data_IF_184992205758
#
_entry.id   IF_184992205758
#
_cell.length_a   1.000
_cell.length_b   1.000
_cell.length_c   1.000
_cell.angle_alpha   90.00
_cell.angle_beta   90.00
_cell.angle_gamma   90.00
#
_symmetry.space_group_name_H-M   'P 1'
#
loop_
_entity.id
_entity.type
_entity.pdbx_description
1 polymer ?
#
# COMPACT_ATOMS: atom_id res chain seq x y z
N UNK A 1 -18.40 -47.23 22.82
CA UNK A 1 -19.16 -47.43 22.33
C UNK A 1 -20.84 -47.77 23.18
N UNK A 2 -21.64 -47.75 23.02
CA UNK A 2 -23.06 -48.22 23.49
C UNK A 2 -23.71 -49.16 22.49
N UNK A 3 -24.30 -50.49 23.09
CA UNK A 3 -25.03 -51.08 21.83
C UNK A 3 -26.11 -51.42 22.80
N UNK A 4 -27.36 -51.29 22.42
CA UNK A 4 -28.57 -51.91 22.49
C UNK A 4 -28.98 -53.00 21.83
N UNK A 5 -29.45 -53.92 23.23
CA UNK A 5 -29.51 -54.99 22.52
C UNK A 5 -31.33 -54.85 22.18
N UNK A 6 -31.70 -55.17 20.56
CA UNK A 6 -33.09 -55.37 20.31
C UNK A 6 -33.71 -56.14 20.60
N UNK A 7 -33.74 -56.89 21.45
CA UNK A 7 -34.47 -57.95 22.05
C UNK A 7 -35.02 -57.70 23.51
N UNK A 8 -34.19 -56.76 24.43
CA UNK A 8 -34.37 -56.57 25.58
C UNK A 8 -34.09 -55.18 25.82
N UNK A 9 -34.81 -53.91 25.34
CA UNK A 9 -34.73 -52.84 25.27
C UNK A 9 -34.81 -51.64 26.32
N UNK A 10 -34.66 -52.84 27.81
CA UNK A 10 -33.72 -52.07 29.26
C UNK A 10 -32.68 -52.47 29.70
N UNK A 11 -31.96 -53.56 28.44
CA UNK A 11 -30.00 -53.35 29.25
C UNK A 11 -29.49 -52.59 27.70
N UNK A 12 -28.79 -52.36 28.46
CA UNK A 12 -27.60 -51.44 27.35
C UNK A 12 -26.11 -52.16 27.98
N UNK A 13 -25.42 -52.29 27.02
CA UNK A 13 -24.07 -52.79 27.14
C UNK A 13 -22.98 -51.77 26.54
N UNK A 14 -22.32 -51.10 27.22
CA UNK A 14 -21.00 -50.29 27.36
C UNK A 14 -20.14 -50.66 27.26
N UNK A 15 -19.26 -50.70 25.89
CA UNK A 15 -18.49 -51.37 25.46
C UNK A 15 -17.23 -50.00 25.27
N UNK A 16 -16.22 -50.39 26.35
CA UNK A 16 -15.15 -49.51 26.86
C UNK A 16 -13.93 -50.29 25.82
N UNK A 17 -13.36 -49.72 24.84
CA UNK A 17 -11.78 -50.02 24.33
C UNK A 17 -11.05 -48.87 24.99
N UNK A 18 -9.67 -49.73 25.26
CA UNK A 18 -8.40 -48.95 25.55
C UNK A 18 -7.52 -48.28 24.45
N UNK A 19 -7.92 -48.81 23.26
CA UNK A 19 -6.92 -48.25 22.14
C UNK A 19 -7.87 -48.83 20.52
N UNK A 20 -8.42 -47.90 20.05
CA UNK A 20 -9.30 -48.62 18.88
C UNK A 20 -8.48 -47.39 17.61
N UNK A 21 -8.14 -48.40 16.64
CA UNK A 21 -7.73 -47.68 15.88
C UNK A 21 -8.20 -48.28 14.83
N UNK A 22 -8.81 -47.11 13.79
CA UNK A 22 -9.40 -47.09 12.46
C UNK A 22 -8.53 -46.63 11.61
N UNK A 23 -8.46 -47.81 10.49
CA UNK A 23 -7.75 -47.79 9.36
C UNK A 23 -8.49 -47.36 7.95
N UNK A 24 -8.34 -46.26 7.76
CA UNK A 24 -9.63 -45.67 6.30
C UNK A 24 -8.34 -45.91 5.38
N UNK A 25 -8.90 -46.65 4.58
CA UNK A 25 -8.09 -47.05 3.07
C UNK A 25 -8.26 -45.93 2.23
N UNK A 26 -7.42 -44.87 1.68
CA UNK A 26 -7.22 -43.42 1.33
C UNK A 26 -6.87 -44.17 0.05
N UNK A 27 -7.64 -44.97 -1.00
CA UNK A 27 -6.64 -45.61 -2.70
C UNK A 27 -5.60 -44.86 -3.58
N UNK A 28 -5.92 -42.98 -3.15
CA UNK A 28 -5.08 -41.91 -4.18
C UNK A 28 -4.04 -41.03 -3.59
N UNK A 29 -3.81 -41.83 -3.02
CA UNK A 29 -2.71 -41.07 -1.87
C UNK A 29 -0.94 -40.71 -2.61
N UNK A 30 -1.12 -40.60 -3.97
CA UNK A 30 -0.03 -39.98 -4.85
C UNK A 30 -0.37 -38.31 -4.82
N UNK A 31 0.72 -37.89 -3.63
CA UNK A 31 0.77 -36.31 -3.76
C UNK A 31 1.28 -35.79 -5.23
N UNK A 32 0.17 -35.65 -6.22
CA UNK A 32 0.42 -34.40 -7.03
C UNK A 32 0.33 -32.92 -5.98
N UNK A 33 0.89 -32.20 -6.98
CA UNK A 33 1.55 -31.17 -6.22
C UNK A 33 0.03 -30.37 -6.99
N UNK A 34 -0.46 -30.14 -6.28
CA UNK A 34 -1.68 -29.09 -6.48
C UNK A 34 -1.33 -28.17 -6.83
N UNK A 35 -1.43 -27.44 -7.89
CA UNK A 35 -0.78 -25.56 -8.10
C UNK A 35 -1.60 -25.13 -6.98
N UNK A 36 -0.71 -24.31 -6.05
CA UNK A 36 -1.50 -23.58 -5.38
C UNK A 36 -2.63 -22.25 -5.95
N UNK A 37 -3.31 -22.99 -6.96
CA UNK A 37 -4.58 -21.75 -7.26
C UNK A 37 -5.43 -21.29 -5.91
N UNK A 38 -5.28 -19.96 -5.57
CA UNK A 38 -5.94 -19.02 -4.69
C UNK A 38 -5.45 -19.62 -3.19
N UNK A 39 -4.26 -18.82 -2.85
CA UNK A 39 -3.41 -18.71 -1.63
C UNK A 39 -4.17 -17.36 -1.52
N UNK A 40 -5.01 -16.36 -0.38
CA UNK A 40 -5.63 -15.12 -0.04
C UNK A 40 -4.56 -14.31 0.22
N UNK A 41 -4.85 -12.80 0.10
CA UNK A 41 -3.69 -11.89 -0.39
C UNK A 41 -2.41 -11.72 0.73
N UNK A 42 -3.01 -12.15 1.99
CA UNK A 42 -2.53 -12.35 3.51
C UNK A 42 -1.46 -13.66 3.27
N UNK A 43 -0.93 -14.33 2.31
CA UNK A 43 -0.35 -15.14 1.95
C UNK A 43 0.57 -15.00 0.88
N UNK A 44 0.47 -13.88 0.38
CA UNK A 44 1.02 -13.48 -1.14
C UNK A 44 2.30 -13.27 -0.53
N UNK A 45 3.54 -13.48 -0.83
CA UNK A 45 5.10 -13.28 -1.01
C UNK A 45 5.19 -11.98 -1.90
N UNK A 46 6.16 -11.47 -1.31
CA UNK A 46 6.76 -9.65 -1.50
C UNK A 46 7.29 -10.24 -2.99
N UNK A 47 8.06 -11.19 -3.44
CA UNK A 47 8.44 -11.47 -4.77
C UNK A 47 7.01 -12.19 -6.05
N UNK A 48 5.97 -12.77 -5.51
CA UNK A 48 4.98 -12.70 -5.97
C UNK A 48 4.08 -11.66 -6.58
N UNK A 49 4.15 -10.62 -5.43
CA UNK A 49 3.31 -9.47 -5.81
C UNK A 49 4.36 -8.54 -6.50
N UNK A 50 5.44 -8.38 -6.57
CA UNK A 50 6.82 -7.83 -7.57
C UNK A 50 6.66 -8.44 -8.84
N UNK A 51 6.43 -9.53 -9.11
CA UNK A 51 6.01 -10.30 -10.25
C UNK A 51 4.49 -10.12 -10.72
N UNK A 52 3.86 -10.31 -10.25
CA UNK A 52 2.09 -9.46 -10.32
C UNK A 52 2.18 -8.27 -10.91
N UNK A 53 2.70 -6.96 -10.16
CA UNK A 53 2.49 -5.88 -10.64
C UNK A 53 3.30 -5.78 -12.00
N UNK A 54 4.49 -6.29 -12.46
CA UNK A 54 5.20 -6.77 -13.69
C UNK A 54 4.07 -7.13 -15.08
N UNK A 55 3.47 -8.10 -14.43
CA UNK A 55 2.68 -8.84 -15.39
C UNK A 55 1.03 -7.13 -16.04
N UNK A 56 1.00 -7.09 -14.45
CA UNK A 56 -0.33 -5.67 -14.53
C UNK A 56 0.17 -4.47 -15.70
N UNK A 57 1.86 -4.14 -15.38
CA UNK A 57 2.44 -3.40 -16.16
C UNK A 57 2.58 -3.46 -17.42
N UNK A 58 2.74 -4.88 -17.67
CA UNK A 58 2.67 -5.33 -19.59
C UNK A 58 1.03 -5.03 -19.82
N UNK A 59 0.16 -5.94 -18.94
CA UNK A 59 -1.02 -5.24 -19.35
C UNK A 59 -1.30 -3.92 -19.87
N UNK A 60 -0.97 -3.08 -19.28
CA UNK A 60 -1.14 -1.32 -19.04
C UNK A 60 -0.50 -1.39 -20.50
N UNK A 61 0.45 -1.65 -20.78
CA UNK A 61 1.79 -1.64 -21.75
C UNK A 61 0.93 -1.84 -22.80
N UNK A 62 0.09 -3.07 -23.20
CA UNK A 62 -0.26 -3.50 -24.19
C UNK A 62 -1.42 -3.07 -24.48
N UNK A 63 -2.72 -2.64 -23.46
CA UNK A 63 -4.15 -1.44 -23.48
C UNK A 63 -3.88 -0.48 -23.73
N UNK A 64 -2.57 0.39 -23.05
CA UNK A 64 -2.01 1.16 -24.38
C UNK A 64 -2.01 1.44 -25.85
N UNK A 65 -1.10 0.39 -25.79
CA UNK A 65 -0.57 0.41 -27.56
C UNK A 65 -1.85 0.43 -28.34
N UNK A 66 -2.64 -1.15 -27.69
CA UNK A 66 -4.01 -1.19 -28.64
C UNK A 66 -5.11 0.13 -28.58
N UNK A 67 -4.92 1.01 -27.54
CA UNK A 67 -5.61 2.47 -27.59
C UNK A 67 -5.10 3.03 -28.65
N UNK A 68 -3.68 3.35 -28.51
CA UNK A 68 -2.88 4.00 -29.79
C UNK A 68 -2.81 3.38 -31.26
N UNK A 69 -3.21 2.24 -31.50
CA UNK A 69 -3.04 1.87 -32.90
C UNK A 69 -4.92 1.91 -33.18
N UNK A 70 -5.74 1.85 -32.27
CA UNK A 70 -7.49 2.40 -32.22
C UNK A 70 -7.40 3.01 -32.96
N UNK A 71 -6.68 3.99 -32.15
CA UNK A 71 -6.87 6.08 -32.44
C UNK A 71 -6.22 6.14 -33.67
N UNK A 72 -5.33 5.87 -34.00
CA UNK A 72 -4.54 5.77 -35.29
C UNK A 72 -5.36 5.66 -36.54
N UNK A 73 -5.85 4.22 -36.53
CA UNK A 73 -6.78 3.55 -37.44
C UNK A 73 -8.34 4.62 -37.47
N UNK A 74 -8.25 4.70 -36.57
CA UNK A 74 -9.53 5.85 -37.02
C UNK A 74 -9.48 7.01 -37.30
N UNK A 75 -8.71 7.80 -36.86
CA UNK A 75 -8.11 8.82 -37.39
C UNK A 75 -7.41 8.71 -39.17
N UNK A 76 -6.46 7.78 -39.18
CA UNK A 76 -6.11 7.47 -41.00
C UNK A 76 -7.03 7.20 -41.87
N UNK A 77 -8.22 6.73 -41.35
CA UNK A 77 -9.50 6.54 -42.03
C UNK A 77 -10.26 7.58 -42.98
N UNK A 78 -9.76 8.89 -42.37
CA UNK A 78 -10.34 10.15 -42.24
C UNK A 78 -9.62 11.00 -42.38
N UNK A 79 -8.73 11.37 -41.78
CA UNK A 79 -7.57 11.84 -42.71
C UNK A 79 -6.17 11.77 -43.58
N UNK A 80 -6.32 12.26 -44.79
CA UNK A 80 -5.72 12.07 -45.52
C UNK A 80 -3.88 12.06 -45.24
N UNK A 81 -3.03 11.47 -45.27
CA UNK A 81 -1.63 11.13 -45.29
C UNK A 81 -1.05 12.43 -45.29
N UNK A 82 -0.20 12.94 -44.42
CA UNK A 82 0.53 14.21 -44.98
C UNK A 82 0.94 14.66 -45.82
N UNK A 83 1.40 14.02 -46.90
CA UNK A 83 1.89 14.14 -47.65
C UNK A 83 0.93 14.60 -48.86
N UNK A 84 -0.39 13.64 -48.84
CA UNK A 84 -1.45 14.42 -49.64
C UNK A 84 -1.91 15.63 -49.23
N UNK A 85 -2.49 16.43 -47.96
CA UNK A 85 -2.75 17.17 -47.59
C UNK A 85 -1.49 18.44 -47.80
N UNK A 86 -0.22 17.96 -48.25
CA UNK A 86 0.94 19.25 -48.67
C UNK A 86 0.64 19.34 -50.55
N UNK A 87 -0.07 18.16 -50.91
CA UNK A 87 -0.40 18.34 -52.76
C UNK A 87 -2.09 18.71 -52.86
N UNK A 88 -2.93 18.68 -51.44
CA UNK A 88 -4.12 19.14 -51.80
C UNK A 88 -4.11 20.66 -51.40
N UNK A 89 -3.26 21.00 -50.74
CA UNK A 89 -3.26 22.72 -50.68
C UNK A 89 -2.60 23.50 -51.10
N UNK A 90 -2.11 22.83 -52.15
CA UNK A 90 -1.43 23.49 -53.59
C UNK A 90 -2.63 23.61 -54.51
N UNK A 91 -3.69 22.85 -54.50
CA UNK A 91 -4.68 23.18 -55.36
C UNK A 91 -6.03 23.58 -54.90
N UNK A 92 -6.42 23.94 -53.42
CA UNK A 92 -8.00 23.71 -52.84
C UNK A 92 -8.00 25.49 -52.73
N UNK A 93 -9.21 25.66 -53.66
CA UNK A 93 -9.61 26.81 -52.81
C UNK A 93 -10.73 26.81 -51.34
N UNK A 94 -10.40 25.97 -50.81
CA UNK A 94 -10.89 25.72 -49.53
C UNK A 94 -10.49 24.70 -48.88
N UNK A 95 -9.80 24.76 -48.25
CA UNK A 95 -9.00 23.69 -47.57
C UNK A 95 -9.68 22.60 -46.78
N UNK A 96 -10.54 22.73 -46.26
CA UNK A 96 -10.93 22.21 -45.17
C UNK A 96 -12.34 21.57 -45.98
N UNK A 97 -12.87 21.52 -47.03
CA UNK A 97 -14.13 21.16 -47.67
C UNK A 97 -14.12 19.64 -47.57
N UNK A 98 -13.66 18.64 -46.48
CA UNK A 98 -14.04 17.67 -46.25
C UNK A 98 -15.50 17.26 -46.91
N UNK A 99 -16.02 16.17 -47.73
CA UNK A 99 -17.62 15.56 -47.55
C UNK A 99 -17.57 14.78 -46.11
N UNK A 100 -17.61 15.41 -45.34
CA UNK A 100 -17.84 14.56 -44.32
C UNK A 100 -19.37 14.34 -43.64
N UNK A 101 -20.05 13.26 -44.57
CA UNK A 101 -20.94 13.37 -44.07
C UNK A 101 -21.34 12.78 -42.13
N UNK A 102 -21.94 13.67 -41.52
CA UNK A 102 -21.70 13.91 -40.39
C UNK A 102 -22.26 12.89 -39.52
N UNK A 103 -23.74 12.38 -39.41
CA UNK A 103 -24.24 11.58 -39.42
C UNK A 103 -23.82 10.20 -38.99
N UNK A 104 -23.05 8.86 -39.57
CA UNK A 104 -22.42 8.00 -39.48
C UNK A 104 -21.03 8.25 -38.49
N UNK A 105 -20.50 9.43 -38.79
CA UNK A 105 -19.20 9.78 -38.40
C UNK A 105 -19.31 9.81 -36.72
N UNK A 106 -20.68 11.03 -36.17
CA UNK A 106 -20.91 10.58 -34.95
C UNK A 106 -21.09 9.48 -34.30
N UNK A 107 -21.85 8.73 -34.84
CA UNK A 107 -21.86 7.22 -33.89
C UNK A 107 -21.21 6.63 -34.00
N UNK A 108 -19.99 6.93 -34.93
CA UNK A 108 -18.33 6.08 -34.77
C UNK A 108 -17.82 6.43 -33.66
N UNK A 109 -17.57 7.93 -33.81
CA UNK A 109 -16.97 8.49 -32.75
C UNK A 109 -17.43 8.31 -31.62
N UNK A 110 -19.03 8.56 -31.27
CA UNK A 110 -18.97 8.06 -30.00
C UNK A 110 -19.00 6.32 -29.81
N UNK A 111 -19.04 5.51 -30.43
CA UNK A 111 -18.44 3.84 -29.55
C UNK A 111 -16.96 4.05 -29.78
N UNK A 112 -15.93 4.60 -30.16
CA UNK A 112 -14.78 4.92 -29.81
C UNK A 112 -14.38 5.09 -28.71
N UNK A 113 -15.05 6.36 -28.58
CA UNK A 113 -15.37 7.51 -27.12
C UNK A 113 -15.21 6.48 -26.14
N UNK A 114 -16.34 5.77 -26.06
CA UNK A 114 -16.84 4.24 -25.03
C UNK A 114 -15.81 3.20 -25.08
N UNK A 115 -15.23 3.01 -25.89
CA UNK A 115 -14.29 2.12 -25.78
C UNK A 115 -12.83 2.53 -25.31
N UNK A 116 -13.03 3.79 -25.66
CA UNK A 116 -11.33 4.37 -25.07
C UNK A 116 -11.68 4.45 -24.04
N UNK A 117 -12.64 4.84 -23.30
CA UNK A 117 -13.17 5.64 -21.56
C UNK A 117 -13.18 3.83 -20.78
N UNK A 118 -13.71 2.83 -21.34
CA UNK A 118 -13.80 1.39 -20.59
C UNK A 118 -12.12 1.05 -20.97
N UNK A 119 -11.44 0.99 -21.70
CA UNK A 119 -9.72 0.82 -21.84
C UNK A 119 -9.26 1.95 -20.60
N UNK A 120 -9.07 3.02 -20.53
CA UNK A 120 -9.00 4.15 -19.51
C UNK A 120 -9.43 3.36 -17.89
N UNK A 121 -10.28 3.15 -17.83
CA UNK A 121 -10.93 2.96 -16.65
C UNK A 121 -10.24 1.59 -16.60
N UNK A 122 -10.24 0.33 -17.31
CA UNK A 122 -9.46 -0.37 -17.12
C UNK A 122 -7.88 -0.61 -16.34
N UNK A 123 -6.98 0.43 -17.19
CA UNK A 123 -5.81 0.91 -16.84
C UNK A 123 -5.47 1.02 -15.73
N UNK A 124 -6.41 2.12 -15.39
CA UNK A 124 -6.66 3.01 -14.11
C UNK A 124 -6.95 1.96 -12.84
N UNK A 125 -7.94 0.68 -13.43
CA UNK A 125 -8.21 -0.26 -11.85
C UNK A 125 -6.59 -1.35 -11.90
N UNK A 126 -5.86 -1.49 -13.25
CA UNK A 126 -4.61 -1.85 -12.56
C UNK A 126 -3.88 -1.32 -11.79
N UNK A 127 -3.61 0.28 -12.29
CA UNK A 127 -2.79 0.73 -11.79
C UNK A 127 -2.98 0.77 -9.99
N UNK A 128 -4.38 1.07 -9.49
CA UNK A 128 -4.44 1.33 -8.37
C UNK A 128 -4.14 0.21 -8.10
N UNK A 129 -4.36 -1.01 -8.30
CA UNK A 129 -3.72 -2.48 -7.74
C UNK A 129 -2.67 -2.17 -7.65
N UNK A 130 -1.22 -1.97 -8.69
CA UNK A 130 0.12 -1.82 -8.53
C UNK A 130 0.38 -1.10 -7.41
N UNK A 131 -0.21 0.04 -7.17
CA UNK A 131 -0.13 0.79 -5.72
C UNK A 131 -0.11 0.59 -4.45
N UNK A 132 -1.40 -0.26 -4.64
CA UNK A 132 -1.76 -0.77 -2.99
C UNK A 132 -0.59 -2.52 -3.30
N UNK A 133 -0.52 -3.59 -4.19
CA UNK A 133 0.91 -4.27 -4.25
C UNK A 133 1.90 -3.23 -3.42
N UNK A 134 2.10 -2.39 -4.08
CA UNK A 134 3.57 -1.67 -3.82
C UNK A 134 3.16 -1.18 -2.47
N UNK A 135 2.42 -0.61 -1.65
CA UNK A 135 2.46 -0.28 -0.36
C UNK A 135 2.44 -1.64 0.36
N UNK A 136 1.99 -2.42 0.38
CA UNK A 136 2.06 -3.63 0.55
C UNK A 136 3.48 -4.62 0.83
N UNK A 137 3.98 -4.28 -0.36
CA UNK A 137 5.51 -4.96 -0.01
C UNK A 137 6.58 -4.00 1.02
N UNK A 138 6.23 -2.73 0.53
CA UNK A 138 6.90 -1.49 1.38
C UNK A 138 6.28 -1.75 3.01
N UNK A 139 5.14 -2.11 3.45
CA UNK A 139 4.34 -2.45 4.54
C UNK A 139 5.47 -3.38 5.14
N UNK A 140 5.58 -4.83 4.47
CA UNK A 140 6.43 -5.77 4.89
C UNK A 140 7.79 -5.74 5.08
N UNK A 141 8.57 -4.76 4.81
CA UNK A 141 10.11 -4.26 4.84
C UNK A 141 10.19 -3.37 6.00
N UNK A 142 9.32 -2.29 5.90
CA UNK A 142 8.97 -1.28 7.06
C UNK A 142 8.86 -1.71 8.47
N UNK A 143 8.28 -2.53 8.70
CA UNK A 143 7.72 -2.71 9.90
C UNK A 143 8.87 -3.61 10.58
N UNK A 144 9.81 -4.21 10.26
CA UNK A 144 10.86 -5.36 11.04
C UNK A 144 11.96 -4.19 11.04
N UNK A 145 12.71 -2.66 10.26
CA UNK A 145 13.05 -2.00 10.46
C UNK A 145 12.66 -0.74 11.49
N UNK A 146 11.17 -0.36 11.71
CA UNK A 146 10.64 0.24 12.18
C UNK A 146 11.19 -0.40 13.89
N UNK A 147 11.13 -1.54 14.33
CA UNK A 147 11.30 -2.38 15.16
C UNK A 147 12.98 -2.28 15.71
N UNK A 148 13.77 -1.99 14.98
CA UNK A 148 15.58 -1.37 15.24
C UNK A 148 15.60 0.01 15.18
N UNK A 149 14.56 0.75 14.93
CA UNK A 149 14.70 2.13 14.93
C UNK A 149 13.90 2.39 16.60
N UNK A 150 12.97 1.70 16.98
CA UNK A 150 12.59 1.82 18.47
C UNK A 150 13.39 1.48 19.36
N UNK A 151 14.38 -0.12 19.24
CA UNK A 151 15.03 -0.15 19.87
C UNK A 151 16.07 0.80 20.16
N UNK A 152 16.78 1.50 19.56
CA UNK A 152 17.43 2.92 18.92
C UNK A 152 16.97 3.77 19.77
N UNK A 153 15.76 4.17 19.76
CA UNK A 153 15.38 5.66 20.75
C UNK A 153 15.08 4.68 22.30
N UNK A 154 14.90 3.56 22.11
CA UNK A 154 14.31 2.92 23.28
C UNK A 154 15.72 2.60 24.61
N UNK A 155 16.84 2.27 23.80
CA UNK A 155 17.60 2.20 24.69
C UNK A 155 18.78 3.51 25.18
N UNK A 156 18.73 5.12 24.74
CA UNK A 156 19.14 6.07 25.41
C UNK A 156 17.89 6.63 26.77
N UNK A 157 16.48 6.44 26.16
CA UNK A 157 15.83 6.52 27.18
C UNK A 157 15.48 5.67 28.07
N UNK A 158 15.68 4.63 28.30
CA UNK A 158 15.92 3.38 29.55
C UNK A 158 16.77 3.71 30.13
N UNK A 159 18.39 4.19 29.44
CA UNK A 159 19.37 4.40 30.53
C UNK A 159 18.93 5.96 30.96
N UNK A 160 18.05 7.03 30.34
CA UNK A 160 17.68 8.20 30.79
C UNK A 160 16.80 7.62 32.20
N UNK A 161 15.65 6.91 32.30
CA UNK A 161 14.76 6.44 33.15
C UNK A 161 15.05 5.91 34.59
N UNK A 162 16.50 5.84 34.46
CA UNK A 162 17.24 5.38 35.94
C UNK A 162 17.46 6.56 36.39
N UNK A 163 17.94 7.90 35.87
CA UNK A 163 18.18 8.67 36.13
C UNK A 163 16.68 9.87 36.72
N UNK A 164 16.39 9.95 35.62
CA UNK A 164 15.36 10.52 35.59
C UNK A 164 13.69 10.37 36.19
N UNK A 165 12.41 10.56 35.99
CA UNK A 165 11.26 9.80 36.24
C UNK A 165 10.98 8.99 35.58
N UNK A 166 10.57 7.92 35.81
CA UNK A 166 10.09 7.03 35.12
C UNK A 166 8.97 6.70 34.00
N UNK A 167 7.97 7.78 34.54
CA UNK A 167 7.12 8.38 33.97
C UNK A 167 6.97 8.78 32.52
N UNK A 168 8.56 9.88 32.42
CA UNK A 168 8.28 11.03 31.66
C UNK A 168 9.34 9.38 30.16
N UNK A 169 10.26 8.84 30.63
CA UNK A 169 10.30 8.27 29.79
C UNK A 169 9.39 7.46 29.09
N UNK A 170 8.02 6.66 29.83
CA UNK A 170 7.57 5.96 29.47
C UNK A 170 6.35 6.74 28.45
N UNK A 171 5.83 8.04 29.04
CA UNK A 171 5.35 9.29 27.96
C UNK A 171 5.99 9.08 26.72
N UNK A 172 7.42 9.54 26.71
CA UNK A 172 7.95 10.10 25.46
C UNK A 172 7.66 8.73 24.87
N UNK A 173 8.24 7.21 25.03
CA UNK A 173 7.92 6.58 24.45
C UNK A 173 6.90 6.15 24.09
N UNK A 174 6.07 6.52 24.47
CA UNK A 174 4.83 6.13 23.99
C UNK A 174 4.16 7.16 23.30
N UNK A 175 4.48 8.68 22.89
CA UNK A 175 4.30 9.10 22.42
C UNK A 175 5.04 8.88 20.90
N UNK A 176 6.39 7.74 20.97
CA UNK A 176 6.72 8.12 19.73
C UNK A 176 6.11 6.58 18.89
N UNK A 177 5.14 5.43 19.98
CA UNK A 177 4.70 4.94 19.63
C UNK A 177 3.35 5.04 18.62
N UNK A 178 2.80 5.97 19.16
CA UNK A 178 1.22 7.11 19.08
C UNK A 178 2.11 7.49 17.38
N UNK A 179 2.62 8.44 17.09
CA UNK A 179 3.17 8.91 15.94
C UNK A 179 3.44 8.29 15.08
N UNK A 180 4.39 6.85 15.34
CA UNK A 180 4.46 5.95 14.61
C UNK A 180 3.13 5.20 14.41
N UNK A 181 1.91 4.88 14.69
CA UNK A 181 1.08 4.17 14.46
C UNK A 181 -0.03 4.91 13.66
N UNK A 182 -0.07 6.27 13.81
CA UNK A 182 -0.68 7.27 13.24
C UNK A 182 -0.43 7.45 11.69
N UNK A 183 0.75 7.63 11.72
CA UNK A 183 1.91 7.96 10.32
C UNK A 183 1.01 6.58 9.49
N UNK A 184 1.19 5.06 10.38
CA UNK A 184 1.29 3.93 9.37
C UNK A 184 -0.32 3.73 8.87
N UNK A 185 -1.57 4.19 9.49
CA UNK A 185 -2.81 4.10 8.91
C UNK A 185 -3.01 5.65 8.46
N UNK A 186 -2.18 6.74 8.27
CA UNK A 186 -2.75 7.76 7.06
C UNK A 186 -1.93 7.73 6.38
N UNK A 187 -0.86 6.88 6.36
CA UNK A 187 -0.07 6.63 4.95
C UNK A 187 -0.26 6.00 3.86
N UNK A 188 -0.85 4.80 4.58
CA UNK A 188 -1.98 3.83 4.40
C UNK A 188 -3.27 4.04 3.48
N UNK A 189 -3.90 5.54 4.10
CA UNK A 189 -5.17 6.02 3.56
C UNK A 189 -4.36 6.99 2.43
N UNK A 190 -3.27 7.72 2.59
CA UNK A 190 -2.95 8.80 1.37
C UNK A 190 -2.64 7.81 0.56
N UNK A 191 -1.84 6.76 0.38
CA UNK A 191 -1.14 6.02 -0.29
C UNK A 191 -2.24 5.12 -1.17
N UNK A 192 -3.75 4.37 -0.54
CA UNK A 192 -4.64 4.18 -1.19
C UNK A 192 -5.46 5.49 -2.10
N UNK A 193 -5.56 6.75 -1.93
CA UNK A 193 -5.89 7.90 -2.67
C UNK A 193 -4.84 8.09 -3.77
N UNK A 194 -4.01 7.77 -3.79
CA UNK A 194 -2.82 7.92 -4.72
C UNK A 194 -2.02 9.44 -4.34
N UNK A 195 -2.24 9.64 -3.54
CA UNK A 195 -1.45 11.19 -3.45
C UNK A 195 0.22 11.33 -2.99
N UNK A 196 0.69 9.95 -2.31
CA UNK A 196 1.47 10.17 -1.88
C UNK A 196 2.50 8.92 -2.82
N UNK A 197 3.80 8.73 -3.04
CA UNK A 197 4.33 7.29 -3.12
C UNK A 197 4.20 6.59 -2.43
N UNK A 198 4.06 5.21 -2.78
CA UNK A 198 3.81 4.19 -1.29
C UNK A 198 5.31 3.62 -0.65
N UNK A 199 6.58 4.13 -1.35
CA UNK A 199 7.56 4.80 -0.80
C UNK A 199 7.84 5.15 0.64
N UNK A 200 6.85 6.46 0.24
CA UNK A 200 7.49 7.64 1.43
C UNK A 200 6.04 7.83 2.64
N UNK A 201 5.10 6.81 1.92
CA UNK A 201 3.91 6.63 2.52
C UNK A 201 4.47 5.70 3.56
N UNK A 202 5.03 4.59 3.70
CA UNK A 202 5.49 3.57 4.21
C UNK A 202 6.91 3.90 5.29
N UNK A 203 7.69 4.79 4.58
CA UNK A 203 9.06 4.93 5.36
C UNK A 203 8.84 6.78 5.58
N UNK A 204 8.44 7.65 5.42
CA UNK A 204 8.41 8.88 5.93
C UNK A 204 7.90 8.46 7.84
N UNK A 205 7.61 7.93 8.45
CA UNK A 205 7.53 7.70 9.93
C UNK A 205 8.63 6.99 10.48
N UNK A 206 9.40 5.91 9.79
CA UNK A 206 10.44 5.20 10.41
C UNK A 206 11.80 6.44 10.29
N UNK A 207 12.00 7.24 9.05
CA UNK A 207 12.95 8.17 8.78
C UNK A 207 12.61 9.21 10.13
N UNK A 208 11.74 9.99 10.23
CA UNK A 208 11.51 10.81 11.47
C UNK A 208 12.07 10.36 12.79
N UNK A 209 11.41 9.05 13.19
CA UNK A 209 11.34 7.99 14.32
C UNK A 209 12.79 8.24 14.34
N UNK A 210 13.48 7.36 13.12
CA UNK A 210 15.58 7.07 12.67
C UNK A 210 15.96 8.47 13.37
N UNK A 211 15.42 9.17 12.60
CA UNK A 211 16.58 10.86 13.19
C UNK A 211 16.18 10.67 14.24
N UNK A 212 15.40 11.23 14.81
CA UNK A 212 15.01 11.24 16.29
C UNK A 212 15.56 10.23 17.03
N UNK A 213 15.58 9.76 16.90
CA UNK A 213 16.53 8.12 17.52
C UNK A 213 17.82 8.43 17.64
N UNK A 214 18.34 8.57 16.36
CA UNK A 214 19.75 8.87 16.32
C UNK A 214 20.27 10.23 16.89
N UNK A 215 19.59 11.17 16.84
CA UNK A 215 19.96 12.38 17.25
C UNK A 215 19.69 12.17 18.71
N UNK A 216 18.92 11.09 19.47
CA UNK A 216 18.82 11.01 20.83
C UNK A 216 19.97 10.70 21.15
N UNK A 217 20.10 9.45 20.86
CA UNK A 217 21.48 8.61 20.96
C UNK A 217 22.89 9.48 20.98
N UNK A 218 23.00 10.41 19.68
CA UNK A 218 24.63 10.96 19.50
C UNK A 218 24.19 12.16 21.02
N UNK A 219 23.25 12.68 21.65
CA UNK A 219 22.93 13.15 22.49
C UNK A 219 23.54 12.62 24.08
N UNK A 220 22.68 11.64 24.34
CA UNK A 220 22.88 10.79 24.79
C UNK A 220 24.19 10.29 25.33
N UNK A 221 24.86 10.07 24.55
CA UNK A 221 26.57 9.80 24.44
C UNK A 221 27.34 10.75 24.44
N UNK A 222 27.41 11.83 24.03
CA UNK A 222 28.33 13.19 23.93
C UNK A 222 27.76 13.99 25.66
N UNK A 223 26.59 13.88 26.19
CA UNK A 223 26.64 14.19 27.50
C UNK A 223 25.95 13.48 28.32
N UNK A 224 27.41 12.79 29.06
CA UNK A 224 27.43 12.09 30.26
C UNK A 224 27.31 12.72 31.60
N UNK A 225 26.58 13.55 31.07
CA UNK A 225 26.28 14.85 32.63
C UNK A 225 24.82 15.44 32.06
N UNK A 226 23.82 14.47 32.51
CA UNK A 226 22.34 14.60 32.92
C UNK A 226 21.61 15.55 32.53
N UNK A 227 20.66 15.68 31.51
CA UNK A 227 19.57 16.46 30.93
C UNK A 227 18.72 17.33 31.73
N UNK A 228 18.71 18.57 31.82
CA UNK A 228 18.13 19.18 32.18
C UNK A 228 16.54 19.31 31.21
N UNK A 229 15.47 19.69 32.36
CA UNK A 229 14.33 19.74 31.15
C UNK A 229 14.06 20.60 30.76
N UNK A 230 15.12 21.85 30.76
CA UNK A 230 14.65 22.79 29.56
C UNK A 230 15.24 22.94 28.11
N UNK A 231 16.21 21.84 28.22
CA UNK A 231 16.51 21.33 26.69
C UNK A 231 15.54 20.58 25.62
N UNK A 232 14.33 19.87 26.21
CA UNK A 232 13.16 19.89 25.74
C UNK A 232 12.08 21.00 25.60
N UNK A 233 12.00 21.71 26.59
CA UNK A 233 10.76 22.67 26.49
C UNK A 233 11.39 23.63 24.66
N UNK A 234 13.09 23.96 25.24
CA UNK A 234 13.32 23.99 23.81
C UNK A 234 13.03 24.01 22.64
N UNK A 235 13.42 22.07 22.46
CA UNK A 235 13.18 21.23 20.96
C UNK A 235 11.70 21.78 20.43
N UNK A 236 11.08 21.18 21.79
CA UNK A 236 9.65 21.41 21.66
C UNK A 236 9.41 22.86 21.10
N UNK A 237 9.86 24.04 21.50
CA UNK A 237 9.42 25.05 21.19
C UNK A 237 10.35 25.69 19.78
N UNK A 238 10.92 25.05 19.26
CA UNK A 238 12.08 25.43 17.98
C UNK A 238 11.18 24.29 17.06
N UNK A 239 10.91 22.85 16.85
CA UNK A 239 9.63 22.80 15.94
C UNK A 239 7.98 23.46 15.80
N UNK A 240 7.60 23.77 17.09
CA UNK A 240 6.24 24.63 17.18
C UNK A 240 7.08 26.22 16.08
N UNK A 241 8.23 26.85 16.60
CA UNK A 241 8.32 28.02 15.33
C UNK A 241 8.29 27.70 14.26
N UNK A 242 9.20 26.21 13.84
CA UNK A 242 9.04 26.08 12.46
C UNK A 242 7.92 25.78 11.97
N UNK A 243 6.52 25.03 12.74
CA UNK A 243 5.71 24.84 12.25
C UNK A 243 4.71 26.30 12.09
N UNK A 244 5.07 27.35 12.22
CA UNK A 244 4.32 28.78 12.11
C UNK A 244 3.37 28.56 13.08
N UNK A 245 3.17 27.72 14.05
CA UNK A 245 1.84 28.02 15.22
C UNK A 245 1.97 28.87 16.12
N UNK A 246 1.30 30.43 16.28
CA UNK A 246 1.82 31.65 17.01
C UNK A 246 1.45 30.77 18.44
N UNK A 247 1.43 31.18 19.44
CA UNK A 247 1.28 31.03 20.72
C UNK A 247 0.39 32.07 20.93
N UNK A 248 -0.71 31.62 22.07
CA UNK A 248 -1.52 32.54 22.65
C UNK A 248 -0.79 33.53 23.35
N UNK A 249 -1.03 34.26 23.68
CA UNK A 249 -0.37 35.60 24.61
C UNK A 249 -0.71 34.82 25.92
N UNK A 250 0.06 34.67 26.83
CA UNK A 250 -0.18 34.77 28.33
C UNK A 250 -0.46 36.06 29.34
N UNK A 251 -1.38 36.61 29.00
CA UNK A 251 -1.86 37.65 29.55
C UNK A 251 -1.85 37.55 31.10
N UNK A 252 -1.46 38.23 32.13
CA UNK A 252 -1.90 38.21 33.11
C UNK A 252 -1.23 38.31 34.49
N UNK A 253 -0.15 38.22 34.52
CA UNK A 253 0.50 38.17 36.47
C UNK A 253 -0.62 38.92 37.39
N UNK A 254 -0.95 38.04 38.38
CA UNK A 254 -1.62 39.35 39.35
C UNK A 254 -1.44 38.17 40.50
#
# INVERSE_FOLDING_TARGET
MYELNLEEMEAYRQLRFPKQVLSISVPDMVMERSESEYRGDREKSSAMMRDEVTVNNREIATASARMAKKMHAHFARYLPPPDSLLAAGAHAENPLALPLQASPLLAENQRLRQEITADLSFVRGLDRKNYQLLVEIHKKYSIPVACLIFVLVGAPLGMMARRGSMAMAAGISFSFFLLYWASLIGGEELADEQLISPFMAMWLANIIVGIAGIYLVLYAVRESTLFNPETIRNFFNRIRSLAGVAAPEENGKT
#
